data_IF_744037810983
#
_entry.id   IF_744037810983
#
_cell.length_a   1.000
_cell.length_b   1.000
_cell.length_c   1.000
_cell.angle_alpha   90.00
_cell.angle_beta   90.00
_cell.angle_gamma   90.00
#
_symmetry.space_group_name_H-M   'P 1'
#
loop_
_entity.id
_entity.type
_entity.pdbx_description
1 polymer ?
#
# COMPACT_ATOMS: atom_id res chain seq x y z
N UNK A 1 -22.85 -4.66 11.03
CA UNK A 1 -22.94 -5.54 10.44
C UNK A 1 -21.80 -5.47 9.87
N UNK A 2 -20.57 -6.99 9.55
CA UNK A 2 -19.35 -7.15 9.27
C UNK A 2 -19.40 -7.71 7.82
N UNK A 3 -18.41 -7.40 7.01
CA UNK A 3 -18.82 -8.52 5.04
C UNK A 3 -17.23 -8.33 5.13
N UNK A 4 -17.10 -9.38 4.52
CA UNK A 4 -15.60 -9.49 3.76
C UNK A 4 -15.55 -9.58 2.77
N UNK A 5 -16.61 -8.63 1.53
CA UNK A 5 -16.87 -7.63 1.04
C UNK A 5 -17.27 -6.24 0.50
N UNK A 6 -17.03 -5.16 -0.16
CA UNK A 6 -17.79 -3.76 -0.06
C UNK A 6 -19.15 -4.54 -0.39
N UNK A 7 -20.14 -3.87 0.74
CA UNK A 7 -21.64 -4.03 0.77
C UNK A 7 -21.86 -3.07 -0.75
N UNK A 8 -22.74 -4.37 -1.54
CA UNK A 8 -23.48 -3.24 -2.95
C UNK A 8 -24.48 -2.16 -1.87
N UNK A 9 -24.09 -1.06 -2.42
CA UNK A 9 -25.10 0.20 -1.31
C UNK A 9 -25.23 1.28 -2.67
N UNK A 10 -26.26 1.86 -2.81
CA UNK A 10 -26.75 2.51 -3.37
C UNK A 10 -26.48 4.32 -2.58
N UNK A 11 -26.01 4.13 -1.08
CA UNK A 11 -25.40 5.51 -0.04
C UNK A 11 -24.20 5.69 -0.90
N UNK A 12 -23.96 7.31 -0.55
CA UNK A 12 -22.82 7.95 -0.75
C UNK A 12 -21.88 7.10 0.05
N UNK A 13 -20.94 6.65 -0.13
CA UNK A 13 -19.84 5.75 0.60
C UNK A 13 -18.96 6.13 0.34
N UNK A 14 -17.57 6.68 1.72
CA UNK A 14 -16.42 7.14 2.31
C UNK A 14 -15.58 5.62 2.28
N UNK A 15 -14.47 5.53 1.50
CA UNK A 15 -13.71 4.48 1.90
C UNK A 15 -12.35 4.40 2.50
N UNK A 16 -12.37 3.91 2.88
CA UNK A 16 -10.53 4.01 3.71
C UNK A 16 -10.12 2.92 4.20
N UNK A 17 -8.92 2.77 3.52
CA UNK A 17 -8.13 1.56 3.46
C UNK A 17 -6.44 2.38 3.98
N UNK A 18 -6.28 1.37 5.13
CA UNK A 18 -5.29 2.15 5.94
C UNK A 18 -4.49 0.29 5.53
N UNK A 19 -3.05 0.72 5.35
CA UNK A 19 -2.39 -0.48 5.53
C UNK A 19 -3.25 -1.92 4.92
N UNK A 20 -3.47 -1.70 3.90
CA UNK A 20 -4.40 -2.58 3.23
C UNK A 20 -4.13 -3.03 1.50
N UNK A 21 -3.36 -2.31 0.92
CA UNK A 21 -3.04 -2.11 -0.35
C UNK A 21 -1.62 -3.57 -0.47
N UNK A 22 -0.65 -2.43 0.81
CA UNK A 22 0.33 -3.42 0.59
C UNK A 22 0.33 -5.28 0.95
N UNK A 23 -0.60 -5.26 1.49
CA UNK A 23 -1.10 -6.93 2.05
C UNK A 23 -1.85 -7.73 0.66
N UNK A 24 -1.52 -7.30 -0.43
CA UNK A 24 -2.49 -7.73 -1.02
C UNK A 24 -1.32 -9.02 -2.18
N UNK A 25 -1.62 -9.76 -2.32
CA UNK A 25 -0.51 -10.71 -2.85
C UNK A 25 -0.13 -9.94 -4.18
N UNK A 26 1.38 -9.95 -4.67
CA UNK A 26 2.30 -9.41 -5.34
C UNK A 26 2.61 -10.33 -5.99
N UNK A 27 2.75 -10.69 -7.92
CA UNK A 27 4.10 -11.03 -8.96
C UNK A 27 4.59 -10.21 -9.07
N UNK A 28 6.34 -11.06 -8.60
CA UNK A 28 7.52 -10.40 -9.05
C UNK A 28 7.68 -10.89 -10.44
N UNK A 29 8.32 -9.73 -11.37
CA UNK A 29 8.67 -9.99 -12.77
C UNK A 29 10.00 -9.58 -12.68
N UNK A 30 10.83 -10.39 -13.79
CA UNK A 30 12.40 -10.19 -13.30
C UNK A 30 12.50 -9.79 -15.10
N UNK A 31 13.21 -8.83 -15.52
CA UNK A 31 13.94 -8.48 -16.98
C UNK A 31 15.52 -8.99 -16.69
N UNK A 32 16.01 -9.90 -17.58
CA UNK A 32 17.27 -10.23 -17.81
C UNK A 32 17.75 -10.95 -19.04
N UNK A 33 18.58 -10.13 -19.56
CA UNK A 33 18.99 -10.26 -20.98
C UNK A 33 17.83 -10.00 -21.73
N UNK A 34 17.57 -9.34 -21.65
CA UNK A 34 15.56 -8.84 -22.63
C UNK A 34 14.56 -9.50 -22.77
N UNK A 35 14.93 -10.66 -21.41
CA UNK A 35 14.23 -11.61 -21.58
C UNK A 35 13.21 -11.09 -19.91
N UNK A 36 11.54 -11.23 -20.59
CA UNK A 36 10.44 -11.21 -19.40
C UNK A 36 10.35 -12.28 -18.70
N UNK A 37 10.21 -12.82 -17.28
CA UNK A 37 9.78 -14.09 -16.86
C UNK A 37 9.11 -13.56 -15.31
N UNK A 38 8.34 -14.54 -14.81
CA UNK A 38 7.75 -14.42 -13.26
C UNK A 38 9.19 -15.17 -12.64
N UNK A 39 9.06 -14.10 -11.88
CA UNK A 39 10.13 -14.83 -9.92
C UNK A 39 9.54 -15.94 -9.81
N UNK A 40 9.74 -17.39 -9.94
CA UNK A 40 9.18 -17.89 -9.21
C UNK A 40 9.61 -18.73 -7.96
N UNK A 41 8.99 -19.40 -7.22
CA UNK A 41 9.37 -19.59 -5.75
C UNK A 41 10.12 -21.34 -6.16
N UNK A 42 10.70 -21.76 -5.77
CA UNK A 42 11.16 -23.57 -6.03
C UNK A 42 12.12 -23.78 -4.56
N UNK A 43 12.66 -25.10 -4.96
CA UNK A 43 13.42 -25.62 -3.96
C UNK A 43 15.02 -25.62 -4.37
N UNK A 44 15.66 -25.10 -3.47
CA UNK A 44 17.00 -25.52 -3.58
C UNK A 44 17.69 -26.57 -3.36
N UNK A 45 18.78 -26.70 -3.68
CA UNK A 45 19.51 -28.20 -3.21
C UNK A 45 19.71 -28.41 -1.87
N UNK A 46 19.55 -27.49 -1.13
CA UNK A 46 19.15 -27.90 0.43
C UNK A 46 17.49 -28.71 0.79
N UNK A 47 16.81 -28.46 -0.33
CA UNK A 47 15.21 -28.43 0.00
C UNK A 47 14.28 -27.37 0.84
N UNK A 48 15.11 -26.02 0.76
CA UNK A 48 14.53 -24.98 1.43
C UNK A 48 14.01 -24.09 0.39
N UNK A 49 12.72 -23.58 0.55
CA UNK A 49 12.14 -22.62 -0.26
C UNK A 49 13.36 -21.20 -1.00
N UNK A 50 13.49 -21.26 -2.04
CA UNK A 50 14.09 -19.83 -2.57
C UNK A 50 13.48 -19.74 -3.72
N UNK A 51 13.66 -18.16 -4.37
CA UNK A 51 13.68 -17.78 -5.60
C UNK A 51 14.40 -18.05 -6.67
N UNK A 52 13.81 -18.96 -7.62
CA UNK A 52 14.35 -19.18 -9.16
C UNK A 52 15.29 -18.53 -9.37
N UNK A 53 15.65 -17.39 -9.47
CA UNK A 53 16.40 -16.20 -9.49
C UNK A 53 16.48 -15.38 -8.24
N UNK A 54 17.81 -15.89 -7.15
CA UNK A 54 17.75 -15.28 -6.16
C UNK A 54 18.23 -13.56 -6.33
N UNK A 55 18.94 -12.58 -7.64
CA UNK A 55 19.58 -12.16 -7.82
C UNK A 55 19.65 -11.11 -9.01
N UNK A 56 18.40 -11.24 -9.16
CA UNK A 56 17.70 -10.35 -10.80
C UNK A 56 18.23 -9.17 -11.15
N UNK A 57 18.18 -9.11 -12.27
CA UNK A 57 18.91 -7.40 -12.66
C UNK A 57 18.05 -6.60 -12.44
N UNK A 58 16.94 -6.78 -12.30
CA UNK A 58 15.67 -5.76 -12.59
C UNK A 58 14.79 -6.74 -12.20
N UNK A 59 13.68 -6.38 -10.99
CA UNK A 59 12.39 -6.24 -10.66
C UNK A 59 11.51 -5.71 -10.90
N UNK A 60 10.19 -5.80 -11.03
CA UNK A 60 9.15 -5.36 -11.24
C UNK A 60 7.84 -5.76 -10.35
N UNK A 61 7.32 -5.23 -9.40
CA UNK A 61 6.43 -5.85 -8.78
C UNK A 61 4.80 -5.34 -9.37
N UNK A 62 3.65 -6.19 -9.02
CA UNK A 62 2.14 -5.62 -9.78
C UNK A 62 1.39 -6.48 -8.61
N UNK A 63 0.00 -6.40 -8.41
CA UNK A 63 -0.86 -6.99 -7.79
C UNK A 63 -1.81 -7.07 -8.75
N UNK A 64 -2.54 -8.33 -9.38
CA UNK A 64 -3.68 -8.19 -10.13
C UNK A 64 -4.61 -8.48 -9.39
N UNK A 65 -4.62 -8.74 -8.16
CA UNK A 65 -5.59 -9.02 -7.05
C UNK A 65 -6.34 -8.24 -6.53
N UNK A 66 -5.07 -6.87 -6.36
CA UNK A 66 -5.53 -5.41 -5.71
C UNK A 66 -6.26 -4.76 -7.07
N UNK A 67 -5.94 -4.90 -7.84
CA UNK A 67 -6.47 -3.97 -9.44
C UNK A 67 -7.83 -4.83 -9.46
N UNK A 68 -7.99 -6.50 -9.35
CA UNK A 68 -9.66 -6.52 -9.24
C UNK A 68 -10.56 -6.42 -8.38
N UNK A 69 -9.84 -5.96 -7.21
CA UNK A 69 -10.75 -5.43 -5.69
C UNK A 69 -11.07 -3.99 -5.94
N UNK A 70 -10.12 -3.42 -6.37
CA UNK A 70 -10.58 -1.70 -6.55
C UNK A 70 -11.35 -1.55 -7.70
N UNK A 71 -11.84 -2.69 -8.75
CA UNK A 71 -12.31 -2.45 -9.83
C UNK A 71 -13.77 -2.66 -10.00
N UNK A 72 -14.14 -3.69 -8.45
CA UNK A 72 -14.92 -4.45 -7.88
C UNK A 72 -15.59 -3.41 -6.65
N UNK A 73 -15.14 -2.10 -6.69
CA UNK A 73 -15.43 -1.21 -5.21
C UNK A 73 -16.85 -1.05 -5.78
N UNK A 74 -18.25 -0.71 -5.15
CA UNK A 74 -19.25 -0.16 -5.70
C UNK A 74 -18.92 1.10 -6.18
N UNK A 75 -20.04 1.55 -6.84
CA UNK A 75 -19.99 2.96 -7.62
C UNK A 75 -20.53 4.11 -6.83
N UNK A 76 -21.25 3.49 -5.64
CA UNK A 76 -21.35 4.47 -4.90
C UNK A 76 -20.16 5.18 -3.82
N UNK A 77 -19.00 4.74 -3.57
CA UNK A 77 -18.00 5.32 -3.22
C UNK A 77 -17.60 6.84 -3.90
N UNK A 78 -18.10 8.01 -3.81
CA UNK A 78 -17.55 9.24 -3.51
C UNK A 78 -16.63 9.74 -3.29
N UNK A 79 -15.97 9.30 -2.46
CA UNK A 79 -14.54 9.35 -1.62
C UNK A 79 -13.95 8.33 -1.43
N UNK A 80 -12.66 8.29 -1.48
CA UNK A 80 -11.48 7.31 -0.56
C UNK A 80 -10.11 7.96 -0.02
N UNK A 81 -9.68 7.16 0.91
CA UNK A 81 -8.49 7.51 1.39
C UNK A 81 -7.55 6.39 1.30
N UNK A 82 -6.45 6.33 0.76
CA UNK A 82 -5.80 5.07 0.87
C UNK A 82 -4.74 5.75 1.77
N UNK A 83 -4.06 4.63 3.22
CA UNK A 83 -2.67 4.94 3.55
C UNK A 83 -2.22 3.96 3.50
N UNK A 84 -0.90 4.03 2.84
CA UNK A 84 -0.01 2.87 2.71
C UNK A 84 1.33 3.00 2.11
N UNK A 85 2.43 2.08 2.18
CA UNK A 85 3.76 2.36 2.20
C UNK A 85 4.06 2.28 0.64
N UNK A 86 4.54 3.31 -0.22
CA UNK A 86 4.67 3.15 -1.67
C UNK A 86 5.10 4.59 -2.29
N UNK A 87 4.69 4.67 -3.76
CA UNK A 87 5.14 5.55 -4.82
C UNK A 87 4.14 5.92 -6.16
N UNK A 88 4.09 6.87 -6.04
CA UNK A 88 3.28 6.96 -7.67
C UNK A 88 4.11 7.48 -8.68
N UNK A 89 4.68 6.28 -8.78
CA UNK A 89 5.84 6.22 -10.31
C UNK A 89 4.69 5.46 -11.67
N UNK A 90 5.08 5.74 -13.10
CA UNK A 90 4.60 5.10 -14.08
C UNK A 90 5.38 3.94 -14.64
N UNK A 91 6.41 3.27 -13.81
CA UNK A 91 7.35 2.06 -14.02
C UNK A 91 8.08 1.95 -13.09
N UNK A 92 7.42 1.58 -11.94
CA UNK A 92 8.49 1.03 -10.48
C UNK A 92 9.34 -0.01 -10.55
N UNK A 93 10.33 0.24 -10.48
CA UNK A 93 11.47 -1.04 -10.39
C UNK A 93 11.81 -0.73 -9.25
N UNK A 94 12.21 -2.10 -8.75
CA UNK A 94 12.76 -2.79 -7.39
C UNK A 94 12.56 -3.85 -6.79
N UNK A 95 12.64 -4.51 -5.58
CA UNK A 95 12.31 -5.70 -4.60
C UNK A 95 12.02 -5.21 -3.36
N UNK A 96 10.65 -4.60 -3.67
CA UNK A 96 10.24 -4.06 -2.36
C UNK A 96 9.50 -5.26 -1.44
N UNK A 97 8.98 -6.52 -2.02
CA UNK A 97 8.99 -7.37 -0.99
C UNK A 97 9.61 -7.17 0.79
N UNK A 98 8.77 -7.55 1.75
CA UNK A 98 9.37 -7.41 2.93
C UNK A 98 8.87 -8.43 3.70
N UNK A 99 9.60 -8.87 4.71
CA UNK A 99 8.90 -9.50 5.82
C UNK A 99 9.65 -9.49 7.19
N UNK A 100 8.01 -9.30 8.29
CA UNK A 100 8.78 -9.04 9.32
C UNK A 100 8.42 -9.82 10.19
N UNK A 101 9.16 -10.51 11.15
CA UNK A 101 8.62 -11.23 12.37
C UNK A 101 9.26 -10.92 13.73
N UNK A 102 8.56 -10.55 14.63
CA UNK A 102 8.41 -10.38 15.61
C UNK A 102 8.93 -8.49 16.07
N UNK A 103 8.62 -7.53 14.54
CA UNK A 103 9.13 -6.31 14.61
C UNK A 103 10.90 -6.46 14.00
N UNK A 104 11.25 -7.65 13.55
CA UNK A 104 12.18 -7.69 12.73
C UNK A 104 12.43 -7.93 11.55
N UNK A 105 13.40 -7.42 10.29
CA UNK A 105 13.21 -7.97 9.48
C UNK A 105 14.16 -8.88 9.14
N UNK A 106 13.19 -10.30 8.46
CA UNK A 106 13.78 -11.71 8.21
C UNK A 106 13.92 -11.71 6.74
N UNK A 107 14.29 -13.23 6.56
CA UNK A 107 14.18 -13.11 5.18
C UNK A 107 12.69 -13.70 4.81
N UNK A 108 12.06 -13.46 3.62
CA UNK A 108 10.57 -13.93 3.30
C UNK A 108 10.28 -15.37 3.31
N UNK A 109 10.81 -15.94 2.88
CA UNK A 109 10.97 -17.69 3.62
C UNK A 109 11.15 -18.21 5.19
N UNK A 110 11.59 -16.98 5.84
CA UNK A 110 11.35 -17.34 6.87
C UNK A 110 10.06 -17.81 7.57
N UNK A 111 9.94 -18.91 8.26
CA UNK A 111 8.87 -19.39 8.58
C UNK A 111 7.31 -18.88 8.11
N UNK A 112 6.78 -19.90 6.96
CA UNK A 112 6.29 -19.04 5.96
C UNK A 112 4.98 -19.40 7.01
N UNK A 113 3.79 -18.32 7.22
CA UNK A 113 2.28 -18.42 7.73
C UNK A 113 2.78 -18.22 8.85
N UNK A 114 3.53 -18.22 9.45
CA UNK A 114 4.12 -16.74 10.86
C UNK A 114 4.83 -15.44 10.62
N UNK A 115 5.26 -14.97 9.36
CA UNK A 115 6.09 -13.90 9.31
C UNK A 115 5.17 -12.98 8.42
N UNK A 116 4.62 -12.00 8.62
CA UNK A 116 3.91 -10.75 8.20
C UNK A 116 4.93 -10.44 6.61
N UNK A 117 4.22 -10.36 5.52
CA UNK A 117 4.42 -9.89 4.31
C UNK A 117 3.83 -9.10 3.42
N UNK A 118 4.59 -7.63 3.01
CA UNK A 118 4.46 -6.36 2.62
C UNK A 118 5.49 -5.92 1.85
N UNK A 119 4.41 -5.39 0.37
CA UNK A 119 5.24 -4.76 -0.42
C UNK A 119 5.03 -3.24 -0.48
N UNK A 120 5.14 -2.08 -1.43
CA UNK A 120 4.98 -1.02 -1.40
C UNK A 120 4.47 -0.87 -2.60
N UNK A 121 3.07 -0.32 -2.38
CA UNK A 121 2.15 0.22 -2.87
C UNK A 121 2.54 0.84 -4.41
N UNK A 122 2.57 0.68 -5.67
CA UNK A 122 2.30 1.90 -6.67
C UNK A 122 0.98 2.13 -6.58
N UNK A 123 1.35 3.67 -6.53
CA UNK A 123 -0.36 4.36 -6.34
C UNK A 123 -0.83 4.82 -7.89
N UNK A 124 0.37 4.64 -9.09
CA UNK A 124 0.17 5.06 -10.29
C UNK A 124 -0.63 3.74 -10.37
N UNK A 125 -0.42 2.71 -9.97
CA UNK A 125 -1.22 1.39 -10.68
C UNK A 125 -3.13 1.76 -9.89
N UNK A 126 -3.16 1.84 -8.96
CA UNK A 126 -4.50 2.02 -8.55
C UNK A 126 -4.38 3.40 -9.28
N UNK A 127 -4.45 4.10 -9.57
CA UNK A 127 -4.98 5.27 -9.93
C UNK A 127 -5.46 4.71 -11.38
N UNK A 128 -4.88 4.25 -12.03
CA UNK A 128 -4.91 3.27 -13.59
C UNK A 128 -6.33 2.29 -13.02
N UNK A 129 -6.38 1.24 -12.35
CA UNK A 129 -7.59 0.65 -11.73
C UNK A 129 -8.86 1.28 -11.40
N UNK A 130 -8.41 2.30 -10.75
CA UNK A 130 -9.45 3.46 -10.09
C UNK A 130 -10.47 3.91 -11.63
N UNK A 131 -9.52 4.91 -12.44
CA UNK A 131 -9.87 5.36 -13.79
C UNK A 131 -10.18 5.21 -14.49
N UNK A 132 -9.99 3.45 -14.88
CA UNK A 132 -10.97 2.41 -15.70
C UNK A 132 -12.89 2.12 -14.83
N UNK A 133 -12.52 2.17 -14.01
CA UNK A 133 -13.75 1.39 -13.33
C UNK A 133 -14.63 2.64 -12.57
N UNK A 134 -14.24 3.42 -11.90
CA UNK A 134 -14.65 4.84 -11.25
C UNK A 134 -14.15 5.84 -11.70
N UNK A 135 -14.34 6.35 -13.10
CA UNK A 135 -14.06 7.75 -13.72
C UNK A 135 -14.71 8.62 -13.19
N UNK A 136 -15.06 8.91 -11.90
CA UNK A 136 -15.89 10.27 -11.11
C UNK A 136 -15.24 10.31 -10.19
N UNK A 137 -14.24 9.24 -9.55
CA UNK A 137 -13.29 9.13 -8.71
C UNK A 137 -11.92 10.03 -9.18
N UNK A 138 -11.72 11.28 -8.87
CA UNK A 138 -10.62 12.16 -9.28
C UNK A 138 -9.68 11.94 -8.41
N UNK A 139 -8.35 11.91 -8.63
CA UNK A 139 -7.09 10.94 -8.02
C UNK A 139 -6.64 12.41 -7.54
N UNK A 140 -6.37 12.66 -6.45
CA UNK A 140 -5.58 14.13 -5.76
C UNK A 140 -4.10 13.84 -5.71
N UNK A 141 -3.08 15.01 -5.34
CA UNK A 141 -1.73 14.52 -4.96
C UNK A 141 -1.58 13.44 -4.10
N UNK A 142 -0.28 13.05 -4.01
CA UNK A 142 0.09 11.96 -3.49
C UNK A 142 0.32 12.70 -2.08
N UNK A 143 0.45 12.55 -1.05
CA UNK A 143 1.24 13.34 -0.17
C UNK A 143 2.18 12.53 1.16
N UNK A 144 2.98 12.77 1.92
CA UNK A 144 3.83 12.38 2.97
C UNK A 144 2.44 12.09 4.28
N UNK A 145 2.70 11.08 4.53
CA UNK A 145 1.71 11.30 5.72
C UNK A 145 1.64 12.27 6.79
N UNK A 146 2.96 12.62 7.20
CA UNK A 146 3.56 13.78 8.39
C UNK A 146 3.16 14.82 7.97
N UNK A 147 3.06 15.03 6.37
CA UNK A 147 2.35 16.87 5.56
C UNK A 147 0.80 16.37 5.72
N UNK A 148 0.06 15.20 5.69
CA UNK A 148 -1.23 15.02 5.25
C UNK A 148 -1.80 15.41 6.98
N UNK A 149 -1.00 14.53 7.63
CA UNK A 149 -1.75 14.90 9.07
C UNK A 149 -1.90 16.67 9.48
N UNK A 150 -0.56 16.64 9.66
CA UNK A 150 -0.46 18.39 10.04
C UNK A 150 -1.66 19.52 8.97
N UNK A 151 -1.88 18.97 7.95
CA UNK A 151 -2.33 19.59 6.69
C UNK A 151 -3.92 19.83 7.14
N UNK A 152 -4.36 18.85 8.12
CA UNK A 152 -5.38 17.81 8.70
C UNK A 152 -6.01 18.15 9.97
N UNK A 153 -5.03 19.39 10.74
CA UNK A 153 -5.08 19.75 11.89
C UNK A 153 -4.17 19.08 13.25
N UNK A 154 -4.08 18.12 13.14
CA UNK A 154 -3.42 17.03 13.48
C UNK A 154 -2.73 17.92 15.15
N UNK A 155 -1.86 19.20 14.71
CA UNK A 155 -1.45 19.98 15.75
C UNK A 155 -2.47 20.68 16.26
N UNK A 156 -3.55 21.37 15.99
CA UNK A 156 -4.75 21.63 17.18
C UNK A 156 -5.26 20.33 17.64
N UNK A 157 -4.86 19.47 17.61
CA UNK A 157 -6.04 18.11 17.65
C UNK A 157 -5.40 18.22 18.97
N UNK A 158 -3.39 17.99 18.72
CA UNK A 158 -2.99 17.54 19.61
C UNK A 158 -2.77 18.56 21.03
N UNK A 159 -2.80 20.24 20.73
CA UNK A 159 -2.99 21.40 21.81
C UNK A 159 -4.45 20.83 22.51
N UNK A 160 -5.64 20.70 21.80
CA UNK A 160 -6.90 20.80 22.58
C UNK A 160 -7.16 19.46 23.17
N UNK A 161 -6.34 18.66 23.60
CA UNK A 161 -6.27 16.80 24.40
C UNK A 161 -5.19 17.55 25.23
N UNK A 162 -4.54 18.37 25.23
CA UNK A 162 -3.83 18.63 26.34
C UNK A 162 -2.10 17.61 26.25
N UNK A 163 -1.19 18.49 26.97
CA UNK A 163 0.43 17.87 26.77
C UNK A 163 0.47 16.36 27.41
N UNK A 164 0.10 15.91 28.09
CA UNK A 164 -0.50 14.86 28.55
C UNK A 164 -1.21 13.88 27.83
N UNK A 165 -2.08 13.86 26.66
CA UNK A 165 -3.11 13.12 26.47
C UNK A 165 -2.41 12.24 25.16
N UNK A 166 -1.52 12.93 24.41
CA UNK A 166 -0.93 12.40 23.24
C UNK A 166 0.33 12.13 23.64
N UNK A 167 0.90 11.09 23.81
CA UNK A 167 2.63 10.97 23.77
C UNK A 167 3.17 11.37 22.60
N UNK A 168 4.39 12.34 23.02
CA UNK A 168 5.33 12.63 21.93
C UNK A 168 5.49 11.48 21.01
N UNK A 169 5.98 10.52 21.86
CA UNK A 169 6.86 9.48 21.06
C UNK A 169 5.66 8.93 19.70
N UNK A 170 4.34 9.14 19.73
CA UNK A 170 3.49 8.55 19.07
C UNK A 170 3.51 9.87 17.51
N UNK A 171 3.43 11.00 18.64
CA UNK A 171 3.54 11.82 17.23
C UNK A 171 4.89 11.61 16.85
N UNK A 172 6.04 11.92 17.11
CA UNK A 172 7.25 11.44 16.41
C UNK A 172 7.29 10.34 15.63
N UNK A 173 6.76 9.38 15.82
CA UNK A 173 6.32 8.61 15.01
C UNK A 173 5.90 8.54 13.34
N UNK A 174 4.26 9.17 13.75
CA UNK A 174 3.72 9.72 12.74
C UNK A 174 4.18 10.70 11.94
N UNK A 175 4.91 11.46 12.09
CA UNK A 175 5.74 13.07 12.13
C UNK A 175 6.73 13.17 11.09
N UNK A 176 7.83 11.70 11.50
CA UNK A 176 8.95 12.08 11.96
C UNK A 176 9.22 11.59 10.37
N UNK A 177 10.00 12.16 9.51
CA UNK A 177 10.26 11.81 8.02
C UNK A 177 11.46 10.88 7.92
N UNK A 178 11.95 10.41 8.81
CA UNK A 178 13.01 8.88 9.57
C UNK A 178 12.11 7.87 9.53
N UNK A 179 10.39 8.28 10.13
CA UNK A 179 9.62 7.26 10.69
C UNK A 179 8.66 7.37 9.46
N UNK A 180 7.31 7.33 10.09
CA UNK A 180 6.08 7.03 9.31
C UNK A 180 5.84 8.20 7.99
N UNK A 181 5.95 9.41 8.76
CA UNK A 181 6.03 10.37 8.25
C UNK A 181 6.56 11.11 6.80
N UNK A 182 7.49 10.65 5.85
CA UNK A 182 7.82 10.57 4.76
C UNK A 182 7.70 8.62 4.31
N UNK A 183 7.67 7.98 4.77
CA UNK A 183 7.52 6.64 4.58
C UNK A 183 6.11 5.98 4.07
N UNK A 184 5.31 6.36 4.87
CA UNK A 184 3.62 6.34 4.10
C UNK A 184 3.28 7.64 3.74
N UNK A 185 2.43 6.91 2.09
CA UNK A 185 1.76 8.23 1.36
C UNK A 185 -0.01 8.01 1.87
N UNK A 186 -0.21 9.13 1.25
CA UNK A 186 -1.65 9.56 1.51
C UNK A 186 -2.45 9.93 0.32
N UNK A 187 -3.30 8.36 -0.92
CA UNK A 187 -3.75 8.86 -1.80
C UNK A 187 -5.00 9.23 -1.67
N UNK A 188 -5.72 10.56 -1.77
CA UNK A 188 -6.98 10.64 -1.93
C UNK A 188 -7.92 10.54 -3.19
N UNK A 189 -8.78 10.03 -3.06
CA UNK A 189 -9.61 10.20 -4.18
C UNK A 189 -11.01 10.73 -3.81
N UNK A 190 -11.58 11.46 -4.57
CA UNK A 190 -12.97 12.20 -4.53
C UNK A 190 -13.59 12.89 -5.90
N UNK A 191 -15.03 12.44 -5.78
CA UNK A 191 -16.10 13.33 -6.91
C UNK A 191 -15.26 14.82 -6.89
N UNK A 192 -15.24 15.69 -8.09
CA UNK A 192 -15.87 16.80 -8.45
C UNK A 192 -17.11 17.16 -8.51
N UNK A 193 -17.46 17.73 -7.79
CA UNK A 193 -18.66 18.45 -7.11
C UNK A 193 -19.42 19.02 -8.42
N UNK A 194 -20.48 19.29 -8.53
CA UNK A 194 -21.89 18.69 -7.90
C UNK A 194 -22.73 17.50 -7.08
#
# INVERSE_FOLDING_TARGET
>A
QWSLTPPATATPTILIANELLDAFPHSQIIVEDGRIQPRTIGLNDTGELAFTQPHPQQVTEHSPQMRTWLQALPQSVHAAVFLDYGTETDAPTGDTLQALHKHAKVSVFHQPGQTDLTTHVNFHNVNAALSESHPHLQPQTIQPLGIFLLSHGLASLALAQGQHSVPEATLNRLLHPQQMGTLFQVKCYYTSRP
#
